data_IF_902468456628
#
_entry.id   IF_902468456628
#
_cell.length_a   1.000
_cell.length_b   1.000
_cell.length_c   1.000
_cell.angle_alpha   90.00
_cell.angle_beta   90.00
_cell.angle_gamma   90.00
#
_symmetry.space_group_name_H-M   'P 1'
#
loop_
_entity.id
_entity.type
_entity.pdbx_description
1 polymer ?
#
# COMPACT_ATOMS: atom_id res chain seq x y z
N UNK A 1 -5.60 20.91 -40.67
CA UNK A 1 -6.48 20.12 -39.81
C UNK A 1 -5.27 19.06 -39.33
N UNK A 2 -5.04 18.30 -40.54
CA UNK A 2 -4.30 16.71 -39.98
C UNK A 2 -3.31 17.40 -38.54
N UNK A 3 -2.46 18.51 -38.57
CA UNK A 3 -1.39 19.02 -37.71
C UNK A 3 -2.32 18.66 -35.57
N UNK A 4 -3.67 19.81 -35.90
CA UNK A 4 -4.17 19.60 -34.75
C UNK A 4 -4.59 18.32 -34.43
N UNK A 5 -4.76 17.13 -34.94
CA UNK A 5 -5.57 16.14 -34.82
C UNK A 5 -4.27 14.62 -34.26
N UNK A 6 -3.07 15.77 -34.64
CA UNK A 6 -1.85 15.12 -34.63
C UNK A 6 -1.34 15.44 -32.69
N UNK A 7 -1.73 16.66 -32.29
CA UNK A 7 -1.13 17.34 -31.62
C UNK A 7 -2.51 16.68 -30.29
N UNK A 8 -3.40 16.59 -30.87
CA UNK A 8 -4.26 16.02 -29.54
C UNK A 8 -4.08 14.45 -29.46
N UNK A 9 -3.75 13.83 -30.33
CA UNK A 9 -3.58 12.14 -30.31
C UNK A 9 -2.36 12.40 -29.42
N UNK A 10 -1.35 13.20 -29.83
CA UNK A 10 0.19 13.07 -28.64
C UNK A 10 -0.51 13.46 -27.74
N UNK A 11 -1.14 14.51 -27.40
CA UNK A 11 -1.67 14.78 -25.96
C UNK A 11 -2.28 13.51 -24.90
N UNK A 12 -2.89 13.17 -25.51
CA UNK A 12 -3.96 11.67 -25.17
C UNK A 12 -2.90 10.73 -24.70
N UNK A 13 -1.80 10.12 -25.89
CA UNK A 13 -0.99 9.52 -25.65
C UNK A 13 -0.14 9.77 -24.46
N UNK A 14 0.51 10.85 -24.11
CA UNK A 14 0.93 11.56 -23.15
C UNK A 14 0.19 11.73 -21.94
N UNK A 15 -0.72 11.72 -21.80
CA UNK A 15 -1.81 11.44 -20.26
C UNK A 15 -2.15 9.99 -19.88
N UNK A 16 -1.71 9.22 -20.91
CA UNK A 16 -1.10 7.67 -20.67
C UNK A 16 -0.30 7.64 -20.03
N UNK A 17 0.96 8.06 -20.12
CA UNK A 17 2.14 8.03 -19.54
C UNK A 17 2.41 8.13 -18.30
N UNK A 18 1.62 8.92 -17.67
CA UNK A 18 1.70 9.42 -16.13
C UNK A 18 0.79 8.36 -15.61
N UNK A 19 1.41 8.13 -14.19
CA UNK A 19 1.01 7.09 -13.47
C UNK A 19 -0.97 7.83 -12.66
N UNK A 20 -1.83 7.28 -12.96
CA UNK A 20 -3.51 8.21 -13.01
C UNK A 20 -3.45 8.23 -11.39
N UNK A 21 -3.31 7.64 -10.32
CA UNK A 21 -2.97 7.64 -8.89
C UNK A 21 -2.27 8.95 -8.46
N UNK A 22 -0.63 8.83 -9.27
CA UNK A 22 0.08 9.61 -8.51
C UNK A 22 0.77 11.11 -9.28
N UNK A 23 -0.15 11.06 -10.44
CA UNK A 23 -0.16 12.37 -10.75
C UNK A 23 0.18 13.98 -10.76
N UNK A 24 -1.06 14.11 -9.95
CA UNK A 24 -0.58 15.42 -9.05
C UNK A 24 0.60 15.32 -8.55
N UNK A 25 1.68 14.23 -8.07
CA UNK A 25 2.48 13.94 -7.17
C UNK A 25 4.12 14.39 -8.05
N UNK A 26 4.17 14.24 -9.35
CA UNK A 26 4.63 13.94 -10.53
C UNK A 26 4.06 15.58 -10.93
N UNK A 27 3.51 16.05 -11.22
CA UNK A 27 3.30 17.95 -11.44
C UNK A 27 3.85 18.49 -10.65
N UNK A 28 3.65 18.53 -9.05
CA UNK A 28 3.50 19.14 -8.23
C UNK A 28 5.20 19.34 -7.97
N UNK A 29 6.04 18.04 -8.10
CA UNK A 29 7.43 17.54 -8.24
C UNK A 29 8.20 18.66 -9.27
N UNK A 30 7.43 18.24 -10.36
CA UNK A 30 7.74 19.13 -11.86
C UNK A 30 7.98 20.98 -11.58
N UNK A 31 6.80 21.27 -10.72
CA UNK A 31 6.58 22.87 -10.66
C UNK A 31 7.46 23.40 -9.69
N UNK A 32 7.85 22.66 -8.36
CA UNK A 32 8.41 22.64 -7.90
C UNK A 32 10.42 22.96 -8.71
N UNK A 33 10.23 22.32 -9.30
CA UNK A 33 12.17 21.94 -9.97
C UNK A 33 11.87 23.45 -11.13
N UNK A 34 10.65 23.30 -11.69
CA UNK A 34 10.71 24.89 -12.83
C UNK A 34 10.89 25.64 -12.26
N UNK A 35 10.05 26.18 -10.63
CA UNK A 35 10.24 27.55 -9.99
C UNK A 35 11.54 27.59 -9.71
N UNK A 36 12.59 26.46 -8.83
CA UNK A 36 13.75 26.61 -8.49
C UNK A 36 14.77 26.99 -9.91
N UNK A 37 14.63 26.51 -11.18
CA UNK A 37 14.77 27.00 -12.36
C UNK A 37 14.86 28.96 -12.53
N UNK A 38 13.70 29.14 -12.28
CA UNK A 38 13.64 30.31 -12.76
C UNK A 38 13.96 31.40 -11.81
N UNK A 39 13.86 30.65 -10.05
CA UNK A 39 14.74 31.49 -9.09
C UNK A 39 16.30 31.69 -9.63
N UNK A 40 16.92 30.60 -10.34
CA UNK A 40 18.26 30.74 -10.40
C UNK A 40 18.46 31.50 -12.05
N UNK A 41 17.67 31.83 -12.72
CA UNK A 41 17.81 32.38 -14.12
C UNK A 41 18.43 30.72 -14.98
N UNK A 42 18.09 29.96 -14.63
CA UNK A 42 18.23 28.75 -15.65
C UNK A 42 17.59 28.25 -17.19
N UNK A 43 17.73 28.85 -17.94
CA UNK A 43 16.58 28.73 -19.10
C UNK A 43 17.06 26.95 -19.75
N UNK A 44 17.97 26.62 -19.41
CA UNK A 44 17.97 25.49 -20.76
C UNK A 44 18.26 24.08 -18.98
N UNK A 45 17.88 23.10 -19.64
CA UNK A 45 17.83 21.77 -18.75
C UNK A 45 18.94 20.88 -19.30
N UNK A 46 20.07 20.81 -18.20
CA UNK A 46 20.81 19.53 -18.70
C UNK A 46 21.41 19.30 -17.34
N UNK A 47 22.25 18.09 -17.76
CA UNK A 47 22.83 17.53 -16.92
C UNK A 47 23.36 18.10 -15.44
N UNK A 48 23.95 19.18 -15.80
CA UNK A 48 24.57 19.88 -14.36
C UNK A 48 23.72 20.43 -13.51
N UNK A 49 22.33 21.16 -14.11
CA UNK A 49 21.57 21.70 -13.81
C UNK A 49 20.95 20.16 -12.66
N UNK A 50 20.76 19.52 -13.53
CA UNK A 50 19.72 18.15 -12.55
C UNK A 50 20.46 17.71 -11.75
N UNK A 51 22.18 17.32 -11.29
CA UNK A 51 22.98 17.72 -10.67
C UNK A 51 23.16 18.54 -9.37
N UNK A 52 22.90 19.89 -9.88
CA UNK A 52 22.63 20.66 -8.62
C UNK A 52 21.50 21.05 -7.65
N UNK A 53 20.51 20.37 -8.34
CA UNK A 53 18.95 20.73 -7.95
C UNK A 53 18.61 19.89 -6.77
N UNK A 54 19.71 18.57 -6.24
CA UNK A 54 19.65 17.71 -5.63
C UNK A 54 20.35 18.06 -4.24
N UNK A 55 19.46 18.18 -2.94
CA UNK A 55 19.68 18.14 -1.43
C UNK A 55 19.22 16.91 -0.82
N UNK A 56 18.50 16.33 -0.73
CA UNK A 56 17.77 15.39 -0.59
C UNK A 56 18.36 13.71 0.39
N UNK A 57 17.65 13.36 0.81
CA UNK A 57 18.15 11.90 1.29
C UNK A 57 18.01 10.87 0.06
N UNK A 58 18.67 9.85 -0.10
CA UNK A 58 18.64 8.93 -1.17
C UNK A 58 17.77 8.45 -1.50
N UNK A 59 16.87 7.77 -0.62
CA UNK A 59 15.32 6.92 -1.07
C UNK A 59 14.36 8.46 -1.38
N UNK A 60 14.65 9.35 -0.93
CA UNK A 60 13.66 10.68 -1.92
C UNK A 60 14.37 11.14 -3.00
N UNK A 61 15.55 10.80 -3.15
CA UNK A 61 16.59 11.54 -4.36
C UNK A 61 15.70 10.45 -5.74
N UNK A 62 16.17 9.01 -5.14
CA UNK A 62 15.62 8.42 -6.36
C UNK A 62 14.35 8.63 -7.25
N UNK A 63 13.26 9.03 -6.10
CA UNK A 63 12.01 9.28 -6.21
C UNK A 63 11.55 10.48 -7.05
N UNK A 64 12.57 11.52 -6.51
CA UNK A 64 12.17 12.38 -7.28
C UNK A 64 12.97 12.73 -8.81
N UNK A 65 14.09 11.83 -9.03
CA UNK A 65 14.78 11.51 -10.45
C UNK A 65 13.92 10.87 -11.43
N UNK A 66 13.10 9.98 -10.43
CA UNK A 66 12.20 9.19 -11.30
C UNK A 66 10.88 10.39 -12.01
N UNK A 67 10.19 10.72 -10.72
CA UNK A 67 9.70 11.73 -11.34
C UNK A 67 9.77 13.12 -12.35
N UNK A 68 10.88 13.95 -11.86
CA UNK A 68 11.17 14.16 -13.14
C UNK A 68 11.62 13.61 -14.60
N UNK A 69 12.21 12.56 -14.29
CA UNK A 69 12.75 11.81 -15.70
C UNK A 69 11.46 12.02 -16.34
N UNK A 70 10.27 11.15 -15.69
CA UNK A 70 9.10 11.35 -17.11
C UNK A 70 8.78 12.76 -16.83
N UNK A 71 8.60 13.62 -16.45
CA UNK A 71 7.83 14.87 -16.50
C UNK A 71 8.94 16.35 -17.52
N UNK A 72 10.18 15.68 -17.43
CA UNK A 72 10.89 16.20 -18.62
C UNK A 72 11.02 15.80 -20.04
N UNK A 73 10.60 14.59 -19.98
CA UNK A 73 10.46 13.37 -21.44
C UNK A 73 9.21 14.34 -21.87
N UNK A 74 7.93 14.18 -20.83
CA UNK A 74 6.72 14.33 -21.30
C UNK A 74 6.61 16.06 -21.94
N UNK A 75 7.02 16.98 -21.30
CA UNK A 75 6.59 18.32 -21.21
C UNK A 75 7.78 18.91 -22.31
N UNK A 76 9.44 18.14 -21.69
CA UNK A 76 10.39 19.28 -22.57
C UNK A 76 10.79 18.18 -23.39
N UNK A 77 10.42 16.92 -23.31
CA UNK A 77 11.00 16.19 -24.72
C UNK A 77 12.68 15.67 -24.38
N UNK A 78 12.68 15.57 -22.85
CA UNK A 78 14.64 15.83 -22.40
C UNK A 78 14.76 14.34 -22.04
N UNK A 79 15.34 13.42 -22.47
CA UNK A 79 15.22 12.43 -21.98
C UNK A 79 16.86 12.26 -21.58
N UNK A 80 16.65 12.15 -19.97
CA UNK A 80 17.23 12.51 -18.76
C UNK A 80 18.46 11.02 -18.76
N UNK A 81 18.06 9.69 -19.14
CA UNK A 81 18.59 8.72 -19.05
C UNK A 81 19.67 8.35 -19.72
N UNK A 82 20.50 9.33 -20.43
CA UNK A 82 21.53 9.39 -20.70
C UNK A 82 22.58 10.20 -21.04
N UNK A 83 22.15 10.71 -19.30
CA UNK A 83 22.89 11.46 -18.17
C UNK A 83 23.27 10.60 -17.21
N UNK A 84 24.95 10.01 -18.02
CA UNK A 84 25.31 9.06 -17.20
C UNK A 84 25.72 9.67 -15.81
N UNK A 85 26.53 11.02 -15.95
CA UNK A 85 27.02 11.46 -14.91
C UNK A 85 25.89 11.81 -13.47
N UNK A 86 24.81 12.41 -13.97
CA UNK A 86 23.82 12.18 -12.95
C UNK A 86 23.35 10.61 -12.33
N UNK A 87 23.03 9.79 -13.41
CA UNK A 87 23.02 8.25 -12.78
C UNK A 87 24.06 7.51 -12.16
N UNK A 88 25.27 7.63 -12.16
CA UNK A 88 26.29 7.28 -11.58
C UNK A 88 26.45 7.96 -10.06
N UNK A 89 25.99 9.87 -9.92
CA UNK A 89 26.18 10.21 -8.72
C UNK A 89 24.74 9.30 -7.82
N UNK A 90 23.73 8.99 -8.66
CA UNK A 90 22.84 8.55 -8.03
C UNK A 90 22.88 7.17 -7.09
N UNK A 91 23.59 6.83 -7.96
CA UNK A 91 24.48 5.41 -7.29
C UNK A 91 25.10 5.44 -6.62
N UNK A 92 25.96 6.25 -6.37
CA UNK A 92 26.98 6.82 -5.55
C UNK A 92 26.00 6.74 -4.10
N UNK A 93 25.17 7.87 -4.32
CA UNK A 93 24.66 8.58 -3.12
C UNK A 93 23.50 7.46 -2.25
N UNK A 94 22.73 6.18 -2.78
CA UNK A 94 22.53 5.27 -2.35
C UNK A 94 23.28 4.04 -2.12
N UNK A 95 24.57 4.30 -2.00
CA UNK A 95 25.83 3.20 -1.64
C UNK A 95 25.45 3.33 -0.08
N UNK A 96 25.38 1.88 0.95
CA UNK A 96 25.16 1.65 2.20
C UNK A 96 24.07 1.96 2.68
N UNK A 97 22.59 2.46 1.64
CA UNK A 97 21.31 2.98 1.98
C UNK A 97 20.98 1.40 2.62
N UNK A 98 20.51 1.68 3.88
CA UNK A 98 19.67 0.27 4.86
C UNK A 98 18.48 0.67 4.53
N UNK A 99 17.12 0.08 4.02
CA UNK A 99 16.08 0.69 4.13
C UNK A 99 15.82 -0.03 5.85
N UNK A 100 14.87 1.56 6.22
CA UNK A 100 14.17 1.28 7.45
C UNK A 100 12.92 0.48 7.02
N UNK A 101 13.62 -0.70 7.69
CA UNK A 101 12.23 -2.20 7.99
C UNK A 101 12.05 -2.13 9.08
N UNK A 102 10.63 -2.56 8.89
CA UNK A 102 9.93 -2.86 9.89
C UNK A 102 10.13 -3.66 10.96
N UNK A 103 10.14 -3.73 12.58
CA UNK A 103 10.07 -5.32 12.78
C UNK A 103 9.30 -6.54 12.42
N UNK A 104 9.87 -7.76 12.46
CA UNK A 104 8.99 -8.73 11.95
C UNK A 104 8.15 -9.26 13.49
N UNK A 105 7.11 -9.44 12.84
CA UNK A 105 5.45 -10.09 13.73
C UNK A 105 5.96 -11.25 13.99
N UNK A 106 6.07 -11.92 15.07
CA UNK A 106 5.95 -13.48 15.45
C UNK A 106 5.42 -13.88 15.36
N UNK A 107 4.87 -15.29 15.48
CA UNK A 107 3.45 -15.96 15.58
C UNK A 107 3.58 -16.15 16.98
N UNK A 108 4.06 -16.10 18.01
CA UNK A 108 3.96 -15.92 19.59
C UNK A 108 3.58 -14.57 19.88
N UNK A 109 3.64 -13.53 18.81
CA UNK A 109 2.87 -11.86 19.26
C UNK A 109 1.77 -12.26 18.35
N UNK A 110 1.41 -12.68 17.52
CA UNK A 110 0.46 -13.35 17.00
C UNK A 110 -0.78 -13.73 17.63
N UNK A 111 -0.70 -14.61 18.61
CA UNK A 111 -1.20 -15.49 19.08
C UNK A 111 -1.62 -14.86 20.21
N UNK A 112 -0.67 -14.25 21.19
CA UNK A 112 -0.73 -13.69 22.26
C UNK A 112 -1.92 -13.12 22.15
N UNK A 113 -1.68 -12.35 20.79
CA UNK A 113 -2.56 -11.10 20.30
C UNK A 113 -4.54 -11.34 20.37
N UNK A 114 -4.40 -12.29 19.62
CA UNK A 114 -4.98 -13.32 19.49
C UNK A 114 -6.08 -13.83 20.19
N UNK A 115 -5.73 -14.27 21.60
CA UNK A 115 -5.90 -14.78 22.82
C UNK A 115 -6.21 -13.65 24.07
N UNK A 116 -5.51 -13.32 24.40
CA UNK A 116 -5.14 -12.44 25.51
C UNK A 116 -5.78 -10.86 25.32
N UNK A 117 -5.80 -10.16 23.94
CA UNK A 117 -6.10 -9.03 23.80
C UNK A 117 -7.78 -9.07 24.12
N UNK A 118 -8.47 -8.01 24.65
CA UNK A 118 -9.94 -8.43 24.96
C UNK A 118 -11.04 -7.93 23.61
N UNK A 119 -11.62 -8.72 22.70
CA UNK A 119 -12.50 -8.91 21.80
C UNK A 119 -13.58 -7.13 21.85
N UNK A 120 -13.77 -6.86 22.99
CA UNK A 120 -14.73 -5.31 23.07
C UNK A 120 -13.99 -4.38 22.80
N UNK A 121 -12.71 -4.08 22.27
CA UNK A 121 -11.48 -2.81 22.05
C UNK A 121 -11.17 -3.39 20.65
N UNK A 122 -10.46 -4.87 20.41
CA UNK A 122 -9.90 -4.78 19.47
C UNK A 122 -10.00 -6.06 18.36
N UNK A 123 -11.71 -6.40 18.33
CA UNK A 123 -12.41 -7.43 17.43
C UNK A 123 -11.87 -7.61 15.90
N UNK A 124 -12.39 -6.01 15.77
CA UNK A 124 -12.21 -5.16 14.24
C UNK A 124 -10.61 -5.80 13.62
N UNK A 125 -9.47 -5.30 14.70
CA UNK A 125 -8.10 -5.40 14.41
C UNK A 125 -7.95 -6.65 14.84
N UNK A 126 -7.98 -7.86 15.19
CA UNK A 126 -8.46 -9.08 15.62
C UNK A 126 -8.46 -9.42 13.65
N UNK A 127 -9.78 -9.18 13.51
CA UNK A 127 -9.61 -9.21 11.90
C UNK A 127 -8.95 -8.66 10.88
N UNK A 128 -8.85 -8.06 11.26
CA UNK A 128 -7.59 -7.39 10.11
C UNK A 128 -6.52 -7.70 9.98
N UNK A 129 -6.17 -8.20 11.21
CA UNK A 129 -4.84 -9.13 11.24
C UNK A 129 -4.84 -10.56 10.88
N UNK A 130 -5.69 -11.03 11.01
CA UNK A 130 -6.10 -12.37 10.49
C UNK A 130 -6.10 -12.53 8.73
N UNK A 131 -6.75 -11.02 8.49
CA UNK A 131 -6.88 -10.99 6.91
C UNK A 131 -5.63 -10.72 6.40
N UNK A 132 -4.88 -9.76 7.12
CA UNK A 132 -3.30 -9.61 6.65
C UNK A 132 -2.57 -10.15 6.55
N UNK A 133 -2.44 -11.42 7.50
CA UNK A 133 -1.57 -12.33 7.93
C UNK A 133 -1.74 -13.70 6.43
N UNK A 134 -3.18 -13.76 6.66
CA UNK A 134 -3.59 -15.36 5.65
C UNK A 134 -2.96 -14.58 4.67
N UNK A 135 -3.93 -13.44 3.89
CA UNK A 135 -4.05 -12.73 2.72
C UNK A 135 -3.16 -12.33 2.03
N UNK A 136 -1.61 -11.95 2.70
CA UNK A 136 -1.03 -11.03 2.99
C UNK A 136 -1.83 -9.27 2.20
N UNK A 137 -2.76 -9.18 3.30
CA UNK A 137 -3.20 -7.58 2.55
C UNK A 137 -2.82 -6.79 2.92
N UNK A 138 -2.54 -5.86 1.66
CA UNK A 138 -2.09 -4.59 2.21
C UNK A 138 -2.91 -3.46 2.90
N UNK A 139 -2.91 -2.80 3.57
CA UNK A 139 -4.48 -2.21 3.93
C UNK A 139 -5.25 -1.23 3.05
N UNK A 140 -4.37 -0.80 1.82
CA UNK A 140 -5.64 -0.39 0.87
C UNK A 140 -6.60 -1.79 0.38
N UNK A 141 -6.04 -2.91 0.62
CA UNK A 141 -6.61 -3.93 0.24
C UNK A 141 -7.76 -4.52 0.89
N UNK A 142 -7.37 -4.31 2.59
CA UNK A 142 -8.58 -4.20 3.27
C UNK A 142 -9.50 -3.59 3.60
N UNK A 143 -9.17 -1.38 2.96
CA UNK A 143 -10.40 -0.93 3.03
C UNK A 143 -10.91 -0.65 1.68
N UNK A 144 -10.47 -1.40 0.57
CA UNK A 144 -11.58 -1.84 -0.25
C UNK A 144 -12.48 -3.02 0.33
N UNK A 145 -11.98 -3.85 0.27
CA UNK A 145 -13.05 -5.40 0.13
C UNK A 145 -14.12 -4.99 1.05
N UNK A 146 -15.22 -5.41 0.45
CA UNK A 146 -16.65 -5.41 0.57
C UNK A 146 -17.12 -7.11 1.09
N UNK A 147 -18.80 -6.95 1.59
CA UNK A 147 -18.94 -8.02 2.17
C UNK A 147 -19.21 -9.12 1.10
N UNK A 148 -19.30 -9.06 0.14
CA UNK A 148 -19.15 -10.25 -1.24
C UNK A 148 -18.20 -10.30 -1.82
N UNK A 149 -17.08 -10.09 -1.30
CA UNK A 149 -16.07 -10.68 -1.27
C UNK A 149 -15.70 -11.75 -0.42
N UNK A 150 -16.25 -11.85 0.81
CA UNK A 150 -16.06 -12.98 1.57
C UNK A 150 -17.31 -13.72 2.16
N UNK A 151 -17.35 -15.42 1.65
CA UNK A 151 -17.88 -16.54 1.50
C UNK A 151 -17.30 -17.24 2.54
N UNK A 152 -18.58 -17.46 3.53
CA UNK A 152 -18.21 -18.42 4.73
C UNK A 152 -18.80 -19.80 3.94
N UNK A 153 -17.65 -21.11 4.43
CA UNK A 153 -17.88 -22.00 3.79
C UNK A 153 -18.32 -23.05 4.88
N UNK A 154 -18.51 -22.78 6.44
CA UNK A 154 -18.31 -23.10 7.48
C UNK A 154 -17.57 -23.49 8.10
N UNK A 155 -16.35 -24.32 7.18
CA UNK A 155 -15.06 -24.41 7.70
C UNK A 155 -13.92 -23.88 7.67
N UNK A 156 -14.30 -23.23 6.77
CA UNK A 156 -13.26 -22.30 5.88
C UNK A 156 -13.98 -20.56 5.61
N UNK A 157 -13.39 -19.82 5.38
CA UNK A 157 -13.65 -18.28 4.90
C UNK A 157 -13.15 -17.74 3.75
N UNK A 158 -13.53 -18.30 2.60
CA UNK A 158 -13.12 -17.76 1.36
C UNK A 158 -12.61 -16.14 1.31
N UNK A 159 -12.17 -15.15 0.60
CA UNK A 159 -12.05 -13.73 0.60
C UNK A 159 -11.17 -13.50 -0.76
N UNK A 160 -11.59 -12.89 -1.48
CA UNK A 160 -11.94 -12.68 -2.83
C UNK A 160 -11.01 -10.99 -2.58
N UNK A 161 -9.86 -11.08 -2.91
CA UNK A 161 -9.05 -9.59 -3.28
C UNK A 161 -9.04 -8.84 -4.56
N UNK A 162 -9.96 -8.20 -4.94
CA UNK A 162 -10.16 -7.43 -6.18
C UNK A 162 -9.27 -5.81 -6.27
N UNK A 163 -8.99 -6.03 -7.48
CA UNK A 163 -8.47 -4.61 -7.67
C UNK A 163 -7.06 -4.05 -7.19
N UNK A 164 -6.38 -5.27 -7.34
CA UNK A 164 -4.66 -5.18 -6.87
C UNK A 164 -3.97 -4.28 -7.58
N UNK A 165 -2.50 -3.87 -7.04
CA UNK A 165 -1.76 -2.93 -7.32
C UNK A 165 -1.45 -3.28 -8.86
N UNK A 166 -1.43 -4.61 -9.37
CA UNK A 166 -1.27 -5.10 -10.70
C UNK A 166 -2.11 -5.52 -11.42
N UNK A 167 -3.78 -5.30 -10.84
CA UNK A 167 -5.11 -4.96 -11.48
C UNK A 167 -4.99 -6.73 -11.28
N UNK A 168 -4.51 -7.61 -10.73
CA UNK A 168 -4.98 -8.83 -10.94
C UNK A 168 -5.40 -9.40 -9.30
N UNK A 169 -6.47 -10.02 -9.94
CA UNK A 169 -7.66 -10.48 -8.70
C UNK A 169 -6.78 -11.73 -8.07
N UNK A 170 -7.11 -11.91 -6.88
CA UNK A 170 -6.10 -13.36 -6.57
C UNK A 170 -7.59 -13.85 -5.13
N UNK A 171 -7.59 -14.67 -5.06
CA UNK A 171 -8.15 -15.10 -3.31
C UNK A 171 -7.18 -15.68 -2.58
N UNK A 172 -7.72 -15.75 -0.89
CA UNK A 172 -7.04 -17.04 0.18
C UNK A 172 -8.19 -17.55 0.42
N UNK A 173 -7.65 -18.35 1.61
CA UNK A 173 -8.86 -19.20 2.49
C UNK A 173 -7.70 -19.11 3.57
N UNK A 174 -8.71 -18.95 4.61
CA UNK A 174 -9.10 -18.86 5.59
C UNK A 174 -9.27 -19.89 6.60
N UNK A 175 -8.48 -20.65 7.00
CA UNK A 175 -9.06 -22.48 7.80
C UNK A 175 -8.47 -22.10 9.03
N UNK A 176 -9.01 -22.95 10.15
CA UNK A 176 -8.52 -23.30 11.34
C UNK A 176 -7.19 -23.71 11.65
N UNK A 177 -6.46 -23.34 11.42
CA UNK A 177 -4.73 -23.77 11.92
C UNK A 177 -5.00 -24.76 13.06
N UNK A 178 -5.34 -25.80 13.64
CA UNK A 178 -5.02 -26.68 15.07
C UNK A 178 -3.85 -26.12 15.83
N UNK A 179 -3.05 -25.00 15.40
CA UNK A 179 -1.51 -25.19 16.31
C UNK A 179 -1.77 -24.41 17.79
N UNK A 180 -2.54 -23.58 17.77
CA UNK A 180 -2.81 -22.93 19.55
C UNK A 180 -4.20 -22.91 19.70
N UNK A 181 -5.51 -23.43 19.29
CA UNK A 181 -6.32 -23.45 20.29
C UNK A 181 -7.03 -22.06 19.84
N UNK A 182 -6.61 -21.58 18.58
CA UNK A 182 -7.56 -20.32 18.53
C UNK A 182 -8.58 -20.34 17.05
N UNK A 183 -9.91 -20.32 17.39
CA UNK A 183 -10.99 -20.47 16.22
C UNK A 183 -10.68 -19.31 15.39
N UNK A 184 -10.22 -18.97 14.06
CA UNK A 184 -9.96 -17.89 13.32
C UNK A 184 -11.63 -17.82 12.83
N UNK A 185 -12.03 -18.53 12.47
CA UNK A 185 -13.24 -18.80 11.51
C UNK A 185 -14.21 -17.66 12.89
N UNK A 186 -14.27 -18.61 14.24
CA UNK A 186 -14.98 -17.50 14.82
C UNK A 186 -15.14 -16.57 14.81
N UNK A 187 -13.38 -16.27 15.30
CA UNK A 187 -13.34 -14.78 15.82
C UNK A 187 -13.88 -13.47 14.22
N UNK A 188 -13.92 -14.41 13.20
CA UNK A 188 -14.75 -13.45 11.80
C UNK A 188 -15.47 -13.72 11.54
N UNK A 189 -16.85 -14.74 12.49
CA UNK A 189 -17.99 -14.62 12.44
C UNK A 189 -18.55 -13.88 13.84
N UNK A 190 -17.63 -13.66 14.52
CA UNK A 190 -18.74 -12.64 15.89
C UNK A 190 -18.22 -11.29 15.09
N UNK A 191 -17.19 -11.31 14.55
CA UNK A 191 -17.41 -9.67 14.00
C UNK A 191 -18.40 -9.77 13.14
N UNK A 192 -18.13 -10.35 11.95
CA UNK A 192 -19.38 -9.78 10.93
C UNK A 192 -20.92 -9.85 11.43
N UNK A 193 -21.36 -10.95 12.58
CA UNK A 193 -22.83 -11.20 13.08
C UNK A 193 -22.94 -9.72 13.91
N UNK A 194 -21.62 -8.74 14.32
CA UNK A 194 -21.79 -7.98 14.56
C UNK A 194 -22.37 -6.28 13.59
N UNK A 195 -22.57 -6.62 12.78
CA UNK A 195 -22.66 -5.80 11.68
C UNK A 195 -24.10 -5.48 11.53
N UNK A 196 -23.98 -3.95 11.67
CA UNK A 196 -25.53 -3.17 11.80
C UNK A 196 -26.19 -3.35 10.09
N UNK A 197 -27.60 -3.71 10.52
CA UNK A 197 -28.57 -4.33 9.18
C UNK A 197 -28.67 -2.48 8.23
N UNK A 198 -28.67 -1.85 9.07
CA UNK A 198 -28.66 0.06 8.83
C UNK A 198 -27.40 0.36 8.02
N UNK A 199 -26.34 -0.66 7.56
CA UNK A 199 -25.05 -0.14 7.38
C UNK A 199 -25.43 -0.18 5.64
N UNK A 200 -25.32 1.72 5.08
CA UNK A 200 -25.70 1.49 3.72
C UNK A 200 -24.59 1.18 2.70
N UNK A 201 -23.66 1.03 3.20
CA UNK A 201 -22.29 1.06 2.20
C UNK A 201 -22.21 -1.04 2.37
N UNK A 202 -21.11 -1.56 1.29
CA UNK A 202 -20.89 -2.82 1.42
C UNK A 202 -19.33 -3.01 1.76
N UNK A 203 -19.19 -1.91 2.32
CA UNK A 203 -17.76 -2.39 3.04
C UNK A 203 -17.61 -3.12 4.06
N UNK A 204 -16.69 -4.44 3.75
CA UNK A 204 -16.61 -5.08 4.85
C UNK A 204 -16.24 -4.79 6.00
N UNK A 205 -15.41 -3.84 6.23
CA UNK A 205 -14.72 -3.40 8.17
C UNK A 205 -15.41 -2.16 8.23
N UNK A 206 -16.25 -1.86 8.97
CA UNK A 206 -16.71 -0.96 9.89
C UNK A 206 -15.92 -0.75 10.84
N UNK A 207 -16.07 0.70 11.40
CA UNK A 207 -15.56 1.15 12.65
C UNK A 207 -16.31 0.40 13.99
N UNK A 208 -15.38 -0.18 14.75
CA UNK A 208 -15.85 -0.98 16.12
C UNK A 208 -15.40 -0.63 17.34
N UNK A 209 -16.39 -0.15 18.51
CA UNK A 209 -16.41 0.32 19.27
C UNK A 209 -17.08 -0.25 20.30
N UNK A 210 -16.50 -0.19 21.70
CA UNK A 210 -17.24 -0.91 22.84
C UNK A 210 -18.06 -1.93 22.44
N UNK A 211 -17.45 -3.45 21.98
CA UNK A 211 -18.39 -4.38 21.59
C UNK A 211 -18.99 -4.30 20.48
N UNK A 212 -19.25 -3.09 19.65
CA UNK A 212 -20.26 -3.20 18.61
C UNK A 212 -19.97 -2.22 17.48
N UNK A 213 -20.09 -2.87 16.56
CA UNK A 213 -20.00 -2.29 15.11
C UNK A 213 -20.90 -0.89 15.01
N UNK A 214 -20.45 0.00 14.11
CA UNK A 214 -20.71 1.30 13.93
C UNK A 214 -21.29 0.81 12.54
N UNK A 215 -22.38 2.15 11.83
CA UNK A 215 -22.64 1.98 10.22
C UNK A 215 -21.08 3.11 9.39
N UNK A 216 -20.44 3.10 10.34
CA UNK A 216 -19.26 3.81 9.38
C UNK A 216 -18.12 3.29 9.07
N UNK A 217 -17.92 3.17 7.38
CA UNK A 217 -16.73 2.64 7.06
C UNK A 217 -15.29 3.05 7.62
N UNK A 218 -14.68 1.82 8.05
CA UNK A 218 -13.23 2.18 8.17
C UNK A 218 -12.63 2.87 7.27
N UNK A 219 -11.87 4.13 7.43
CA UNK A 219 -11.30 5.16 6.90
C UNK A 219 -9.81 4.54 6.70
N UNK A 220 -9.49 5.42 5.21
CA UNK A 220 -8.12 4.33 4.60
C UNK A 220 -6.86 4.61 5.24
N UNK A 221 -6.71 5.85 6.26
CA UNK A 221 -5.77 5.67 7.02
C UNK A 221 -5.51 4.87 8.51
N UNK A 222 -6.29 3.96 8.74
CA UNK A 222 -6.84 3.26 10.12
C UNK A 222 -6.04 2.23 10.07
N UNK A 223 -6.18 1.13 8.86
CA UNK A 223 -5.05 0.28 8.72
C UNK A 223 -3.60 0.33 9.15
N UNK A 224 -2.53 1.52 8.49
CA UNK A 224 -1.85 2.15 8.56
C UNK A 224 -1.47 2.26 10.08
N UNK A 225 -2.25 2.55 10.98
CA UNK A 225 -1.82 3.45 12.14
C UNK A 225 -2.49 1.95 13.58
N UNK A 226 -3.11 0.75 12.65
CA UNK A 226 -3.41 -0.50 13.97
C UNK A 226 -2.33 -0.78 14.57
N UNK A 227 -0.89 -1.25 14.07
CA UNK A 227 -0.03 -1.28 15.08
C UNK A 227 0.59 -0.21 16.22
N UNK A 228 -0.35 1.11 15.94
CA UNK A 228 -0.03 2.44 16.83
C UNK A 228 -0.69 2.46 17.82
N UNK A 229 -2.14 1.77 17.66
CA UNK A 229 -3.02 1.93 18.74
C UNK A 229 -3.11 0.42 19.23
N UNK A 230 -2.71 -0.60 19.20
CA UNK A 230 -2.37 -1.47 20.21
C UNK A 230 -1.21 -1.82 20.49
N UNK A 231 -1.00 -0.69 21.86
CA UNK A 231 0.56 -0.53 22.14
C UNK A 231 1.00 -2.05 22.93
N UNK A 232 0.44 -3.13 22.86
CA UNK A 232 0.76 -4.73 22.54
C UNK A 232 1.23 -5.53 21.57
N UNK A 233 0.99 -4.88 20.22
CA UNK A 233 1.22 -4.92 18.74
C UNK A 233 2.69 -3.79 18.41
N UNK A 234 3.78 -4.46 18.53
CA UNK A 234 5.19 -3.64 18.06
C UNK A 234 4.68 -3.04 16.76
N UNK A 235 4.83 -1.83 16.59
CA UNK A 235 4.86 -0.71 15.34
C UNK A 235 5.56 -1.51 14.01
N UNK A 236 4.26 -2.27 13.64
CA UNK A 236 4.25 -2.97 12.57
C UNK A 236 4.14 -2.50 11.05
N UNK A 237 4.55 -3.59 10.30
CA UNK A 237 5.36 -3.27 8.80
C UNK A 237 4.19 -2.68 7.83
N UNK A 238 4.95 -1.77 6.53
CA UNK A 238 4.14 -2.23 5.87
C UNK A 238 4.50 -3.95 4.90
N UNK A 239 3.38 -4.47 5.23
CA UNK A 239 3.13 -5.95 4.96
C UNK A 239 3.79 -6.15 3.11
N UNK A 240 5.46 -6.63 3.38
CA UNK A 240 6.13 -7.32 2.69
C UNK A 240 6.84 -8.06 2.05
N UNK A 241 6.32 -8.39 0.50
CA UNK A 241 6.53 -9.65 0.15
C UNK A 241 7.32 -10.68 0.31
N UNK A 242 8.70 -10.13 0.60
CA UNK A 242 10.02 -11.33 1.20
C UNK A 242 9.51 -11.64 2.01
N UNK A 243 8.83 -11.75 3.32
CA UNK A 243 8.65 -12.70 4.58
C UNK A 243 7.80 -13.80 4.49
N UNK A 244 7.19 -14.33 3.36
CA UNK A 244 5.87 -14.90 2.89
C UNK A 244 6.43 -16.28 3.36
N UNK A 245 7.42 -16.96 2.70
CA UNK A 245 7.95 -17.79 2.77
C UNK A 245 8.00 -19.20 3.95
N UNK A 246 8.22 -17.98 5.69
CA UNK A 246 8.39 -18.97 6.21
C UNK A 246 7.28 -18.90 7.33
N UNK A 247 6.16 -17.85 7.08
CA UNK A 247 5.35 -17.65 7.77
C UNK A 247 3.76 -18.71 7.25
N UNK A 248 3.65 -18.69 5.43
CA UNK A 248 2.52 -19.25 5.04
C UNK A 248 2.90 -21.55 5.87
N UNK A 249 3.70 -21.83 5.13
CA UNK A 249 3.93 -22.59 5.71
C UNK A 249 3.91 -23.40 6.76
N UNK A 250 4.20 -22.36 7.94
CA UNK A 250 3.55 -22.82 9.20
C UNK A 250 2.49 -22.35 10.23
N UNK A 251 1.55 -21.43 9.16
CA UNK A 251 0.12 -21.75 9.74
C UNK A 251 -0.86 -22.21 9.11
N UNK A 252 -0.21 -23.04 8.05
CA UNK A 252 -1.45 -23.99 7.44
C UNK A 252 -2.22 -23.21 6.41
N UNK A 253 -1.72 -22.25 5.84
CA UNK A 253 -2.30 -21.54 4.62
C UNK A 253 -1.94 -21.99 3.68
N UNK A 254 -2.85 -22.46 2.93
CA UNK A 254 -2.51 -22.49 1.43
C UNK A 254 -2.36 -21.07 0.74
N UNK A 255 -1.85 -20.82 -0.01
CA UNK A 255 -2.59 -19.96 -1.56
C UNK A 255 -2.18 -21.05 -2.74
N UNK A 256 -3.62 -20.79 -3.17
CA UNK A 256 -4.00 -20.96 -3.95
C UNK A 256 -3.58 -19.75 -5.15
#
# INVERSE_FOLDING_TARGET
MENFELEDAVKEVMDGILPKKSRKIYEAQYDTFVKWCCQRKLENVNEDVLLKSKTLSSSTLWAHYSMLKTMLNVKRNIDVSKFYKLSAFLKRKSEGYKPKNPKVLTLDQIDKFLLEVPDKDFLMIKVALIFGVAGACRGKELHQLTISDVTDMDHALLVNVRNTKNNVDRNFIINNSNKNGIDLIEVCRKYMALRKPETTHSKFFVRYEKSQCTVQAIGKNTFGKIPQKSGRIPKFAKFNIIYWTLLSQNLGITVS
#
